data_IF_287716243167
#
_entry.id   IF_287716243167
#
_cell.length_a   1.000
_cell.length_b   1.000
_cell.length_c   1.000
_cell.angle_alpha   90.00
_cell.angle_beta   90.00
_cell.angle_gamma   90.00
#
_symmetry.space_group_name_H-M   'P 1'
#
loop_
_entity.id
_entity.type
_entity.pdbx_description
1 polymer ?
#
# COMPACT_ATOMS: atom_id res chain seq x y z
N UNK A 1 1.23 25.92 21.57
CA UNK A 1 1.56 24.56 20.85
C UNK A 1 1.46 23.84 21.96
N UNK A 2 -0.02 22.75 21.96
CA UNK A 2 0.52 21.42 22.66
C UNK A 2 1.35 20.75 21.86
N UNK A 3 2.11 20.17 22.23
CA UNK A 3 3.18 18.92 21.45
C UNK A 3 2.02 18.45 20.78
N UNK A 4 2.34 17.76 19.82
CA UNK A 4 1.54 16.96 18.76
C UNK A 4 1.61 15.46 19.56
N UNK A 5 1.06 14.85 20.16
CA UNK A 5 0.69 13.25 20.14
C UNK A 5 1.25 12.39 18.90
N UNK A 6 2.31 11.45 18.59
CA UNK A 6 2.54 10.81 17.65
C UNK A 6 2.42 9.30 18.20
N UNK A 7 1.14 8.37 17.13
CA UNK A 7 1.30 7.19 17.34
C UNK A 7 1.90 6.31 17.21
N UNK A 8 2.39 5.35 17.83
CA UNK A 8 3.30 3.92 17.06
C UNK A 8 2.31 2.98 16.55
N UNK A 9 2.78 2.29 15.42
CA UNK A 9 2.01 1.53 14.59
C UNK A 9 1.04 0.76 15.79
N UNK A 10 1.17 -0.09 16.00
CA UNK A 10 0.16 -0.56 17.13
C UNK A 10 -0.76 0.12 17.54
N UNK A 11 -0.47 1.26 18.16
CA UNK A 11 -1.83 2.24 18.90
C UNK A 11 -2.48 2.87 17.51
N UNK A 12 -1.87 3.27 16.41
CA UNK A 12 -2.55 3.48 15.33
C UNK A 12 -3.11 2.69 14.37
N UNK A 13 -2.87 1.26 14.68
CA UNK A 13 -3.69 -0.03 14.14
C UNK A 13 -5.34 0.03 14.60
N UNK A 14 -5.32 0.31 16.41
CA UNK A 14 -6.58 0.74 17.06
C UNK A 14 -7.47 1.83 17.13
N UNK A 15 -6.57 2.91 15.86
CA UNK A 15 -7.51 4.16 16.01
C UNK A 15 -8.82 3.95 14.56
N UNK A 16 -9.66 4.35 15.17
CA UNK A 16 -11.47 4.49 14.34
C UNK A 16 -10.53 5.02 12.36
N UNK A 17 -9.99 5.97 12.45
CA UNK A 17 -9.16 6.31 11.64
C UNK A 17 -8.33 5.59 10.64
N UNK A 18 -7.99 4.21 11.22
CA UNK A 18 -7.55 3.27 10.42
C UNK A 18 -7.92 1.82 10.67
N UNK A 19 -8.16 1.29 11.68
CA UNK A 19 -9.39 0.31 11.71
C UNK A 19 -10.68 0.36 11.22
N UNK A 20 -10.91 0.87 9.93
CA UNK A 20 -11.79 1.25 9.09
C UNK A 20 -12.42 0.63 7.79
N UNK A 21 -13.40 0.51 7.38
CA UNK A 21 -13.56 -0.53 6.10
C UNK A 21 -13.95 0.70 4.93
N UNK A 22 -13.66 2.48 4.67
CA UNK A 22 -14.12 3.66 4.36
C UNK A 22 -13.70 3.54 3.20
N UNK A 23 -12.69 2.91 2.47
CA UNK A 23 -12.00 2.50 1.36
C UNK A 23 -11.87 0.82 0.79
N UNK A 24 -11.55 0.86 -0.46
CA UNK A 24 -11.58 -0.53 -1.09
C UNK A 24 -12.59 -1.67 -0.79
N UNK A 25 -14.10 -1.00 -0.09
CA UNK A 25 -14.87 -1.85 0.33
C UNK A 25 -15.31 -2.70 -1.43
N UNK A 26 -15.69 -2.15 -1.75
CA UNK A 26 -16.28 -2.63 -3.35
C UNK A 26 -15.58 -1.99 -4.53
N UNK A 27 -14.41 -1.79 -4.52
CA UNK A 27 -13.37 -1.98 -5.93
C UNK A 27 -13.85 -2.86 -6.26
N UNK A 28 -13.55 -2.54 -7.62
CA UNK A 28 -13.55 -3.50 -8.29
C UNK A 28 -12.25 -3.67 -9.59
N UNK A 29 -11.97 -4.72 -10.35
CA UNK A 29 -10.91 -4.59 -11.55
C UNK A 29 -11.09 -3.39 -12.36
N UNK A 30 -11.99 -2.97 -13.02
CA UNK A 30 -12.01 -1.99 -14.04
C UNK A 30 -13.75 -1.67 -14.01
N UNK A 31 -13.75 -0.39 -14.74
CA UNK A 31 -14.55 0.76 -14.71
C UNK A 31 -13.82 1.90 -13.73
N UNK A 32 -15.22 2.63 -13.38
CA UNK A 32 -15.17 3.92 -12.62
C UNK A 32 -14.10 4.31 -11.61
N UNK A 33 -14.64 2.70 -10.64
CA UNK A 33 -13.57 2.66 -9.33
C UNK A 33 -13.29 1.34 -9.37
N UNK A 34 -12.10 1.55 -10.01
CA UNK A 34 -11.10 0.32 -10.27
C UNK A 34 -9.76 0.37 -10.23
N UNK A 35 -9.36 -0.67 -9.71
CA UNK A 35 -7.74 -0.93 -9.83
C UNK A 35 -6.87 -0.99 -10.89
N UNK A 36 -7.62 -0.60 -12.19
CA UNK A 36 -7.16 -0.31 -13.68
C UNK A 36 -7.01 1.01 -13.14
N UNK A 37 -7.67 1.68 -12.76
CA UNK A 37 -8.39 3.36 -12.74
C UNK A 37 -6.93 3.93 -11.72
N UNK A 38 -6.22 3.31 -10.65
CA UNK A 38 -6.16 3.81 -9.71
C UNK A 38 -4.82 3.31 -10.14
N UNK A 39 -4.26 2.08 -10.82
CA UNK A 39 -2.70 1.99 -10.99
C UNK A 39 -2.41 2.04 -12.47
N UNK A 40 -3.44 2.67 -13.19
CA UNK A 40 -2.90 3.21 -14.55
C UNK A 40 -2.57 2.09 -15.09
N UNK A 41 -2.76 0.30 -14.97
CA UNK A 41 -2.97 -0.45 -15.42
C UNK A 41 -3.29 -1.66 -14.97
N UNK A 42 -3.83 -2.50 -15.72
CA UNK A 42 -4.82 -3.68 -15.36
C UNK A 42 -4.04 -5.09 -14.69
N UNK A 43 -4.16 -5.38 -13.65
CA UNK A 43 -3.27 -6.39 -13.03
C UNK A 43 -3.25 -7.50 -14.03
N UNK A 44 -4.64 -7.67 -14.23
CA UNK A 44 -4.81 -8.76 -15.46
C UNK A 44 -3.80 -9.04 -16.09
N UNK A 45 -3.67 -7.95 -17.09
CA UNK A 45 -3.56 -7.90 -18.51
C UNK A 45 -1.89 -8.59 -18.18
N UNK A 46 -1.23 -7.37 -16.92
CA UNK A 46 0.20 -7.93 -16.13
C UNK A 46 0.90 -8.80 -15.87
N UNK A 47 -0.30 -9.84 -15.26
CA UNK A 47 -0.31 -11.27 -14.78
C UNK A 47 -0.41 -12.03 -16.00
N UNK A 48 -1.23 -11.92 -17.02
CA UNK A 48 -1.31 -12.90 -18.20
C UNK A 48 -0.07 -13.12 -19.02
N UNK A 49 -0.43 -14.53 -18.70
CA UNK A 49 0.95 -15.34 -19.72
C UNK A 49 1.76 -15.91 -19.27
N UNK A 50 2.06 -15.36 -17.57
CA UNK A 50 2.73 -15.67 -16.71
C UNK A 50 2.60 -17.04 -15.68
N UNK A 51 3.19 -18.01 -16.14
CA UNK A 51 2.44 -19.33 -15.62
C UNK A 51 2.98 -19.04 -14.03
N UNK A 52 2.01 -19.53 -12.65
CA UNK A 52 2.59 -20.00 -11.48
C UNK A 52 3.00 -18.14 -10.59
N UNK A 53 2.80 -17.10 -11.21
CA UNK A 53 2.37 -15.82 -11.07
C UNK A 53 2.08 -15.46 -9.33
N UNK A 54 2.93 -14.54 -8.83
CA UNK A 54 2.02 -14.39 -7.64
C UNK A 54 1.73 -12.89 -7.44
N UNK A 55 0.77 -12.70 -6.88
CA UNK A 55 0.00 -11.50 -6.96
C UNK A 55 -0.31 -11.05 -4.90
N UNK A 56 0.47 -9.56 -4.61
CA UNK A 56 0.33 -9.00 -2.91
C UNK A 56 -0.58 -7.76 -3.32
N UNK A 57 -1.29 -7.98 -2.54
CA UNK A 57 -2.57 -6.28 -2.60
C UNK A 57 -2.48 -6.14 -0.79
N UNK A 58 -1.71 -4.67 -0.99
CA UNK A 58 -1.79 -4.80 0.74
C UNK A 58 -2.94 -3.92 1.37
N UNK A 59 -3.69 -3.50 2.03
CA UNK A 59 -4.71 -3.06 2.17
C UNK A 59 -5.70 -3.32 1.74
N UNK A 60 -6.15 -4.39 1.07
CA UNK A 60 -7.03 -5.05 -0.15
C UNK A 60 -8.55 -4.69 0.11
N UNK A 61 -8.80 -4.31 1.09
CA UNK A 61 -10.25 -3.85 1.64
C UNK A 61 -10.69 -5.53 2.01
N UNK A 62 -12.25 -5.61 0.65
CA UNK A 62 -12.82 -7.02 1.19
C UNK A 62 -12.60 -7.90 -0.19
N UNK A 63 -11.77 -7.60 -0.70
CA UNK A 63 -10.96 -8.08 -1.55
C UNK A 63 -11.78 -8.67 -2.63
N UNK A 64 -12.48 -7.52 -2.91
CA UNK A 64 -13.85 -7.81 -4.45
C UNK A 64 -12.58 -7.55 -5.92
N UNK A 65 -11.85 -6.98 -6.18
CA UNK A 65 -10.86 -6.87 -7.23
C UNK A 65 -9.63 -8.58 -7.41
N UNK A 66 -9.43 -8.91 -6.02
CA UNK A 66 -9.02 -10.01 -6.14
C UNK A 66 -9.38 -11.05 -6.67
N UNK A 67 -10.83 -11.19 -6.00
CA UNK A 67 -11.95 -12.42 -6.51
C UNK A 67 -11.95 -12.44 -7.76
N UNK A 68 -12.44 -11.11 -8.32
CA UNK A 68 -12.76 -10.75 -9.85
C UNK A 68 -11.13 -11.39 -10.52
N UNK A 69 -9.89 -11.35 -10.02
CA UNK A 69 -9.15 -11.57 -10.84
C UNK A 69 -8.38 -13.11 -10.59
N UNK A 70 -8.86 -13.94 -9.62
CA UNK A 70 -8.42 -14.71 -9.77
C UNK A 70 -9.13 -16.11 -10.36
N UNK A 71 -10.91 -15.39 -11.00
CA UNK A 71 -11.79 -15.70 -11.48
C UNK A 71 -11.38 -15.83 -13.21
N UNK A 72 -10.58 -15.02 -13.42
CA UNK A 72 -9.79 -14.77 -14.96
C UNK A 72 -8.18 -15.09 -14.84
N UNK A 73 -7.44 -15.43 -14.08
CA UNK A 73 -6.12 -16.04 -14.04
C UNK A 73 -6.15 -17.24 -13.29
N UNK A 74 -6.75 -18.17 -13.93
CA UNK A 74 -6.25 -19.61 -13.27
C UNK A 74 -4.63 -19.78 -12.94
N UNK A 75 -4.45 -20.39 -12.16
CA UNK A 75 -2.99 -20.72 -11.25
C UNK A 75 -2.28 -19.56 -11.23
N UNK A 76 -2.99 -18.44 -10.93
CA UNK A 76 -1.95 -17.22 -10.35
C UNK A 76 -2.35 -17.02 -8.68
N UNK A 77 -1.50 -16.96 -8.02
CA UNK A 77 -1.22 -16.93 -6.41
C UNK A 77 -1.44 -16.05 -5.77
N UNK A 78 -2.90 -15.76 -5.46
CA UNK A 78 -3.00 -14.31 -4.72
C UNK A 78 -3.04 -14.02 -3.35
N UNK A 79 -2.45 -13.04 -2.84
CA UNK A 79 -2.84 -12.83 -1.43
C UNK A 79 -2.83 -11.55 -1.38
N UNK A 80 -4.34 -11.47 -0.50
CA UNK A 80 -4.53 -9.91 -0.30
C UNK A 80 -4.36 -9.88 1.66
N UNK A 81 -4.02 -8.62 2.03
CA UNK A 81 -3.50 -8.59 3.76
C UNK A 81 -4.50 -7.27 3.56
N UNK A 82 -5.25 -6.92 5.00
CA UNK A 82 -6.11 -5.96 4.98
C UNK A 82 -6.23 -6.27 6.75
N UNK A 83 -5.93 -5.26 7.97
CA UNK A 83 -6.28 -4.74 8.65
C UNK A 83 -7.63 -5.51 9.34
N UNK A 84 -8.32 -5.19 9.51
CA UNK A 84 -9.85 -5.18 9.79
C UNK A 84 -10.67 -6.52 9.36
N UNK A 85 -10.18 -7.34 8.12
CA UNK A 85 -10.98 -8.96 7.94
C UNK A 85 -11.97 -8.67 7.51
N UNK A 86 -12.77 -7.35 6.67
CA UNK A 86 -13.88 -7.43 6.07
C UNK A 86 -14.09 -8.38 5.00
N UNK A 87 -13.55 -9.40 4.35
CA UNK A 87 -13.58 -9.60 3.34
C UNK A 87 -14.81 -11.10 2.71
N UNK A 88 -14.91 -10.54 1.21
CA UNK A 88 -16.15 -10.73 0.76
C UNK A 88 -16.01 -12.55 0.48
N UNK A 89 -17.23 -12.69 1.10
CA UNK A 89 -17.45 -14.26 1.09
C UNK A 89 -18.23 -14.62 -0.33
N UNK A 90 -18.41 -15.36 -1.03
CA UNK A 90 -17.63 -16.72 -0.32
C UNK A 90 -15.99 -16.99 -0.75
N UNK A 91 -15.29 -17.69 0.64
CA UNK A 91 -13.41 -17.85 0.01
C UNK A 91 -13.26 -18.36 -1.55
N UNK A 92 -12.21 -18.06 -2.25
CA UNK A 92 -11.97 -18.51 -3.35
C UNK A 92 -10.69 -19.47 -3.71
N UNK A 93 -10.53 -20.46 -3.77
CA UNK A 93 -9.33 -21.21 -3.40
C UNK A 93 -8.17 -20.84 -4.68
N UNK A 94 -8.58 -19.48 -5.54
CA UNK A 94 -6.82 -18.78 -5.64
C UNK A 94 -6.75 -17.37 -5.23
N UNK A 95 -7.48 -17.40 -3.89
CA UNK A 95 -7.14 -16.16 -3.19
C UNK A 95 -6.95 -16.45 -1.37
N UNK A 96 -6.11 -16.06 -1.13
CA UNK A 96 -5.97 -16.00 0.09
C UNK A 96 -5.77 -14.98 0.84
N UNK A 97 -6.44 -14.75 2.24
CA UNK A 97 -7.19 -13.34 2.70
C UNK A 97 -6.36 -13.56 4.57
N UNK A 98 -5.92 -12.26 4.17
CA UNK A 98 -5.32 -12.18 5.68
C UNK A 98 -5.49 -11.24 6.64
N UNK A 99 -5.90 -11.76 7.74
CA UNK A 99 -6.01 -10.82 8.42
C UNK A 99 -4.62 -10.08 9.34
N UNK A 100 -4.11 -9.05 9.21
CA UNK A 100 -3.07 -8.39 9.59
C UNK A 100 -2.57 -7.10 9.78
N UNK A 101 -1.69 -6.53 10.10
CA UNK A 101 -1.46 -5.07 9.86
C UNK A 101 -0.32 -5.11 8.89
N UNK A 102 0.10 -4.63 8.21
CA UNK A 102 0.86 -4.52 6.73
C UNK A 102 2.49 -4.14 7.41
N UNK A 103 2.49 -3.43 8.22
CA UNK A 103 3.79 -2.96 9.10
C UNK A 103 4.50 -4.15 9.70
N UNK A 104 3.80 -5.08 10.00
CA UNK A 104 4.11 -6.77 10.92
C UNK A 104 4.51 -7.78 10.10
N UNK A 105 3.58 -7.82 9.30
CA UNK A 105 3.36 -8.57 8.51
C UNK A 105 4.64 -9.06 7.31
N UNK A 106 4.87 -10.47 7.36
CA UNK A 106 5.99 -10.64 6.41
C UNK A 106 5.26 -11.62 5.36
N UNK A 107 5.56 -12.00 3.85
CA UNK A 107 5.33 -12.71 3.74
C UNK A 107 5.94 -13.93 3.25
N UNK A 108 5.19 -15.23 2.65
CA UNK A 108 6.03 -16.71 2.78
C UNK A 108 7.13 -16.67 1.37
N UNK A 109 6.96 -15.53 0.32
CA UNK A 109 7.44 -15.76 -1.09
C UNK A 109 7.92 -14.49 -1.56
N UNK A 110 8.18 -14.34 -2.83
CA UNK A 110 8.35 -12.60 -3.53
C UNK A 110 7.44 -13.30 -4.32
N UNK A 111 6.73 -11.96 -5.05
CA UNK A 111 5.69 -11.61 -5.82
C UNK A 111 6.07 -11.22 -7.27
N UNK A 112 5.80 -11.17 -8.61
CA UNK A 112 5.35 -10.57 -9.44
C UNK A 112 4.49 -9.49 -9.62
N UNK A 113 4.03 -9.24 -8.98
CA UNK A 113 2.68 -7.78 -8.56
C UNK A 113 2.82 -7.90 -7.19
N UNK A 114 3.10 -6.69 -6.73
CA UNK A 114 2.53 -5.95 -5.31
C UNK A 114 1.95 -4.66 -5.68
N UNK A 115 0.42 -4.78 -4.49
CA UNK A 115 -0.44 -3.07 -5.01
C UNK A 115 -0.61 -2.64 -3.70
N UNK A 116 -0.60 -1.78 -3.78
CA UNK A 116 -1.47 -0.88 -2.51
C UNK A 116 -2.37 0.10 -2.84
N UNK A 117 -3.38 0.12 -3.23
CA UNK A 117 -4.32 1.22 -3.88
C UNK A 117 -4.87 1.77 -2.95
N UNK A 118 -4.83 3.17 -2.75
CA UNK A 118 -5.42 4.17 -1.19
C UNK A 118 -4.65 3.62 0.30
N UNK A 119 -4.50 2.48 0.68
CA UNK A 119 -4.00 1.81 1.70
C UNK A 119 -2.80 2.59 2.25
N UNK A 120 -2.02 3.05 1.69
CA UNK A 120 -0.93 3.90 2.66
C UNK A 120 -1.33 5.11 3.61
N UNK A 121 -2.36 5.53 2.80
CA UNK A 121 -3.71 6.51 3.75
C UNK A 121 -3.55 6.24 5.07
N UNK A 122 -3.62 4.75 5.32
CA UNK A 122 -3.78 4.45 6.85
C UNK A 122 -2.30 3.73 7.38
N UNK A 123 -1.40 3.24 6.51
CA UNK A 123 -0.39 3.03 7.02
C UNK A 123 0.50 3.61 7.83
N UNK A 124 0.93 4.00 9.42
CA UNK A 124 1.93 4.65 9.56
C UNK A 124 3.31 4.74 9.53
N UNK A 125 4.09 3.93 9.11
CA UNK A 125 5.48 3.79 8.58
C UNK A 125 5.49 3.37 7.19
N UNK A 126 4.68 4.27 6.59
CA UNK A 126 4.92 3.96 5.11
C UNK A 126 6.04 3.63 4.32
N UNK A 127 6.92 4.52 4.66
CA UNK A 127 8.20 4.20 4.19
C UNK A 127 9.10 3.02 4.49
N UNK A 128 9.05 2.89 5.69
CA UNK A 128 9.00 1.05 6.06
C UNK A 128 8.20 0.07 5.19
N UNK A 129 7.29 0.34 4.95
CA UNK A 129 6.27 -0.39 4.46
C UNK A 129 7.24 -0.71 2.53
N UNK A 130 7.32 0.25 2.00
CA UNK A 130 7.57 0.51 0.91
C UNK A 130 9.01 0.17 0.85
N UNK A 131 10.30 -0.07 1.83
CA UNK A 131 11.53 -0.63 2.09
C UNK A 131 11.30 -2.49 1.96
N UNK A 132 10.09 -2.81 2.85
CA UNK A 132 9.74 -4.18 2.86
C UNK A 132 9.58 -4.61 1.67
N UNK A 133 8.51 -4.20 0.97
CA UNK A 133 7.97 -4.39 -0.87
C UNK A 133 8.66 -4.40 -1.67
N UNK A 134 10.01 -3.49 -1.34
CA UNK A 134 11.03 -3.56 -2.36
C UNK A 134 11.68 -4.97 -2.22
N UNK A 135 12.03 -5.26 -1.25
CA UNK A 135 12.30 -6.61 -0.56
C UNK A 135 11.54 -8.12 -1.19
N UNK A 136 10.93 -8.01 -1.25
CA UNK A 136 9.34 -8.53 -1.55
C UNK A 136 9.06 -9.39 -2.90
N UNK A 137 9.76 -8.11 -3.95
CA UNK A 137 9.61 -8.61 -5.50
C UNK A 137 10.11 -9.88 -5.79
N UNK A 138 10.27 -10.29 -6.59
CA UNK A 138 10.72 -10.99 -7.66
C UNK A 138 11.93 -9.95 -8.62
N UNK A 139 13.19 -10.86 -9.18
CA UNK A 139 13.52 -9.86 -10.46
C UNK A 139 12.87 -8.98 -10.97
N UNK A 140 11.75 -9.71 -11.79
CA UNK A 140 10.94 -9.16 -12.68
C UNK A 140 9.56 -8.64 -12.05
N UNK A 141 9.52 -8.37 -10.89
CA UNK A 141 8.45 -7.79 -9.99
C UNK A 141 7.96 -6.88 -10.62
N UNK A 142 6.70 -6.25 -10.43
CA UNK A 142 6.43 -4.64 -10.00
C UNK A 142 5.18 -4.34 -9.18
N UNK A 143 6.05 -3.39 -8.26
CA UNK A 143 5.32 -2.95 -7.33
C UNK A 143 4.50 -1.10 -7.73
N UNK A 144 3.08 -1.53 -7.38
CA UNK A 144 2.61 0.13 -7.52
C UNK A 144 1.68 0.77 -6.23
N UNK A 145 1.64 1.59 -5.78
CA UNK A 145 0.42 2.32 -4.72
C UNK A 145 0.13 3.68 -4.94
N UNK A 146 -0.90 4.16 -4.14
CA UNK A 146 -1.36 5.65 -4.36
C UNK A 146 -0.33 5.57 -2.90
N UNK A 147 0.42 6.78 -3.19
CA UNK A 147 1.14 7.59 -2.08
C UNK A 147 1.28 9.06 -2.17
N UNK A 148 0.49 9.89 -1.32
CA UNK A 148 0.11 11.01 -1.00
C UNK A 148 1.56 11.96 -0.29
N UNK A 149 2.53 12.43 -0.73
CA UNK A 149 3.57 12.68 -0.40
C UNK A 149 3.32 14.02 0.56
N UNK A 150 2.14 14.73 0.86
CA UNK A 150 1.31 15.83 1.73
C UNK A 150 0.99 15.03 2.67
N UNK A 151 1.24 13.81 2.73
CA UNK A 151 0.87 12.81 4.31
C UNK A 151 2.30 12.26 4.75
N UNK A 152 3.48 12.94 4.38
CA UNK A 152 4.86 12.59 4.99
C UNK A 152 5.40 13.93 5.41
N UNK A 153 5.77 13.80 6.79
CA UNK A 153 6.30 14.98 7.71
C UNK A 153 7.65 14.73 7.73
N UNK A 154 8.34 16.09 8.33
CA UNK A 154 9.59 15.50 9.09
C UNK A 154 9.50 16.09 10.52
N UNK A 155 10.63 15.90 11.60
CA UNK A 155 10.03 16.10 12.48
C UNK A 155 9.19 16.97 13.23
N UNK A 156 9.82 18.39 12.51
CA UNK A 156 9.82 19.75 12.63
C UNK A 156 8.30 20.06 12.31
N UNK A 157 7.02 19.24 11.68
CA UNK A 157 5.78 19.32 11.19
C UNK A 157 6.02 19.77 9.45
N UNK A 158 7.02 20.34 8.94
CA UNK A 158 7.29 20.49 7.32
C UNK A 158 7.10 19.31 6.51
N UNK A 159 6.41 19.22 5.58
CA UNK A 159 6.46 18.35 4.00
C UNK A 159 7.94 18.01 3.78
N UNK A 160 8.38 16.66 3.85
CA UNK A 160 9.31 15.95 3.19
C UNK A 160 9.63 16.33 1.94
N UNK A 161 8.36 16.24 1.40
CA UNK A 161 8.21 17.08 0.34
C UNK A 161 9.21 16.70 -1.39
N UNK A 162 10.19 17.68 -1.68
CA UNK A 162 11.23 17.16 -2.95
C UNK A 162 12.05 16.31 -2.74
N UNK A 163 12.47 16.51 -1.06
CA UNK A 163 13.69 15.78 -0.58
C UNK A 163 13.57 14.18 -0.53
N UNK A 164 12.36 14.32 -0.02
CA UNK A 164 12.05 12.52 0.06
C UNK A 164 11.90 11.97 -1.48
N UNK A 165 11.34 12.81 -2.49
CA UNK A 165 11.02 12.21 -3.84
C UNK A 165 12.32 11.91 -4.42
N UNK A 166 13.50 12.51 -3.91
CA UNK A 166 14.80 12.33 -4.85
C UNK A 166 15.72 11.28 -3.88
N UNK A 167 15.41 10.72 -2.57
CA UNK A 167 15.46 9.94 -2.08
C UNK A 167 14.68 8.71 -2.44
N UNK A 168 13.65 8.49 -2.46
CA UNK A 168 13.20 7.33 -2.86
C UNK A 168 13.64 6.95 -4.75
N UNK A 169 13.92 8.20 -5.43
CA UNK A 169 14.19 7.60 -7.12
C UNK A 169 15.93 7.38 -6.73
N UNK A 170 16.63 8.14 -5.43
CA UNK A 170 18.51 6.89 -5.76
C UNK A 170 18.20 5.49 -4.95
N UNK A 171 16.62 5.28 -4.60
CA UNK A 171 16.49 4.21 -3.95
C UNK A 171 15.75 3.07 -5.50
N UNK A 172 15.99 3.83 -6.59
CA UNK A 172 15.01 3.33 -7.75
C UNK A 172 13.40 3.23 -7.72
N UNK A 173 12.47 3.81 -7.13
CA UNK A 173 10.94 4.23 -6.89
C UNK A 173 10.89 5.17 -8.00
N UNK A 174 9.89 5.09 -9.26
CA UNK A 174 9.49 5.80 -9.58
C UNK A 174 8.13 6.74 -8.82
N UNK A 175 8.38 8.21 -8.94
CA UNK A 175 6.96 9.26 -8.42
C UNK A 175 6.64 9.47 -9.82
N UNK A 176 4.98 9.27 -9.97
CA UNK A 176 3.91 10.34 -10.87
C UNK A 176 3.22 10.93 -9.67
N UNK A 177 3.47 12.48 -9.65
CA UNK A 177 2.70 13.46 -8.80
C UNK A 177 1.57 13.73 -8.96
N UNK A 178 1.02 13.64 -10.52
CA UNK A 178 -0.03 14.07 -11.63
C UNK A 178 -1.16 12.69 -10.92
N UNK A 179 -0.72 11.83 -10.58
CA UNK A 179 -1.21 10.43 -10.43
C UNK A 179 -0.92 9.95 -8.40
N UNK A 180 -0.33 10.54 -8.30
CA UNK A 180 0.04 10.23 -7.19
C UNK A 180 0.30 9.18 -6.69
N UNK A 181 1.35 8.44 -7.64
CA UNK A 181 1.63 6.88 -7.69
C UNK A 181 3.36 6.99 -7.41
N UNK A 182 3.83 5.68 -6.43
CA UNK A 182 4.66 5.32 -6.50
C UNK A 182 4.64 3.80 -6.84
N UNK A 183 5.91 3.87 -7.16
CA UNK A 183 6.19 2.55 -8.37
C UNK A 183 7.72 2.03 -8.22
N UNK A 184 7.90 1.04 -8.45
CA UNK A 184 9.39 0.50 -8.01
C UNK A 184 9.48 -1.52 -9.58
N UNK A 185 10.52 -1.29 -9.62
CA UNK A 185 10.63 -2.98 -10.67
C UNK A 185 11.81 -3.20 -10.05
N UNK A 186 11.42 -4.42 -9.95
CA UNK A 186 12.85 -5.54 -9.54
C UNK A 186 12.64 -5.72 -8.29
N UNK A 187 13.01 -6.57 -7.50
CA UNK A 187 13.91 -6.47 -6.45
C UNK A 187 14.70 -5.52 -5.73
N UNK A 188 14.48 -5.16 -4.73
CA UNK A 188 15.44 -4.32 -3.89
C UNK A 188 15.41 -3.61 -2.91
N UNK A 189 17.08 -4.02 -2.84
CA UNK A 189 17.65 -3.75 -0.48
C UNK A 189 17.26 -2.54 -0.77
N UNK A 190 16.23 -1.95 -0.31
CA UNK A 190 16.31 -0.44 0.00
C UNK A 190 16.62 0.16 1.44
N UNK A 191 17.65 1.23 1.01
CA UNK A 191 18.28 2.10 2.72
C UNK A 191 17.61 3.35 2.46
N UNK A 192 16.46 3.42 3.63
CA UNK A 192 15.94 4.60 4.07
C UNK A 192 17.02 5.74 4.97
N UNK A 193 17.55 6.47 4.37
CA UNK A 193 17.87 7.53 5.94
C UNK A 193 17.01 7.96 6.57
N UNK A 194 15.60 7.80 6.48
CA UNK A 194 14.05 8.50 7.34
C UNK A 194 13.95 7.13 8.23
N UNK A 195 14.21 7.65 9.83
CA UNK A 195 13.75 7.01 10.54
C UNK A 195 12.34 7.78 11.43
N UNK A 196 11.36 6.97 11.03
CA UNK A 196 10.22 6.88 11.61
C UNK A 196 9.91 7.02 13.13
N UNK A 197 8.90 8.31 13.48
CA UNK A 197 9.42 8.70 14.28
C UNK A 197 7.10 8.67 15.10
N UNK A 198 6.77 7.89 14.37
CA UNK A 198 4.75 7.95 14.34
C UNK A 198 4.12 8.62 14.01
N UNK A 199 3.16 8.27 13.91
CA UNK A 199 2.28 9.43 12.91
C UNK A 199 0.75 9.81 13.87
N UNK A 200 0.34 10.61 13.19
CA UNK A 200 -0.87 11.37 13.57
C UNK A 200 -2.40 11.39 12.77
N UNK A 201 -3.00 10.48 13.75
CA UNK A 201 -4.19 9.99 13.11
C UNK A 201 -5.41 11.55 12.77
N UNK A 202 -5.05 12.42 13.68
CA UNK A 202 -6.08 13.61 13.65
C UNK A 202 -5.80 15.04 12.56
N UNK A 203 -5.11 14.21 11.66
CA UNK A 203 -4.43 14.62 10.27
C UNK A 203 -5.31 15.32 9.67
N UNK A 204 -6.57 15.11 9.42
CA UNK A 204 -7.89 15.41 8.99
C UNK A 204 -8.06 14.46 7.72
N UNK A 205 -8.46 14.94 6.36
CA UNK A 205 -9.02 14.38 5.15
C UNK A 205 -7.67 14.44 4.09
N UNK A 206 -7.74 13.01 3.57
CA UNK A 206 -6.50 12.86 2.68
C UNK A 206 -6.81 13.52 1.19
N UNK A 207 -6.51 13.73 0.29
CA UNK A 207 -6.81 14.09 -1.40
C UNK A 207 -8.30 13.28 -1.75
N UNK A 208 -8.73 12.03 -1.30
CA UNK A 208 -9.76 11.64 -1.73
C UNK A 208 -11.25 12.23 -0.54
N UNK A 209 -10.48 13.21 0.15
CA UNK A 209 -11.77 13.58 1.32
C UNK A 209 -11.67 12.43 2.47
N UNK A 210 -11.01 11.52 2.64
CA UNK A 210 -11.28 10.07 4.04
C UNK A 210 -10.46 11.08 4.90
N UNK A 211 -10.63 10.33 5.90
CA UNK A 211 -9.70 10.56 7.07
C UNK A 211 -8.41 10.06 6.78
N UNK A 212 -7.05 10.38 7.31
CA UNK A 212 -5.54 9.78 6.99
C UNK A 212 -5.02 9.98 7.74
N UNK A 213 -3.81 9.32 7.85
CA UNK A 213 -2.96 9.83 8.69
C UNK A 213 -1.35 10.73 8.34
N UNK A 214 -0.84 11.44 9.19
CA UNK A 214 0.51 11.78 8.56
C UNK A 214 1.22 11.48 9.57
N UNK A 215 2.60 10.98 8.54
CA UNK A 215 3.35 10.15 8.97
C UNK A 215 4.90 10.48 9.05
N UNK A 216 5.56 10.64 10.17
CA UNK A 216 6.47 11.87 10.98
C UNK A 216 8.10 10.97 11.08
N UNK A 217 9.23 11.70 10.55
CA UNK A 217 10.43 11.08 9.92
C UNK A 217 11.35 11.87 10.51
N UNK A 218 12.34 11.64 11.25
CA UNK A 218 13.75 12.03 11.01
C UNK A 218 14.46 12.14 9.79
N UNK A 219 15.51 12.95 9.36
CA UNK A 219 16.12 12.75 8.45
C UNK A 219 18.15 12.43 9.31
#
# INVERSE_FOLDING_TARGET
MKEKRLLADAELALSSVVANNAMNRLRGLAGANSYTRELGFNPVDFLAGRPSAAWLDLCCGSGNALLQAAGLLPGVRIIGVDLVGYFTPPPHHGVEFVEASVTEWEPPYAFDLITCVHGLHYVGDKLGVLAKVASWLTEDGRFAADLDLASIRRADGSPAGRRLVAALRAEGFGYDGRRRRVGLSGRKQVRSPYTYLGADAEAGPNYTGQPAVMSYYRD
#
